data_IF_454591804568
#
_entry.id   IF_454591804568
#
_cell.length_a   1.000
_cell.length_b   1.000
_cell.length_c   1.000
_cell.angle_alpha   90.00
_cell.angle_beta   90.00
_cell.angle_gamma   90.00
#
_symmetry.space_group_name_H-M   'P 1'
#
loop_
_entity.id
_entity.type
_entity.pdbx_description
1 polymer ?
#
# COMPACT_ATOMS: atom_id res chain seq x y z
N UNK A 1 2.01 -8.25 14.94
CA UNK A 1 2.75 -7.73 13.39
C UNK A 1 3.73 -6.92 13.63
N UNK A 2 5.05 -7.12 13.03
CA UNK A 2 6.80 -6.49 13.24
C UNK A 2 6.86 -5.59 12.87
N UNK A 3 6.92 -4.53 13.18
CA UNK A 3 7.33 -3.11 12.10
C UNK A 3 8.83 -3.55 11.68
N UNK A 4 8.85 -3.12 9.67
CA UNK A 4 9.58 -3.89 9.15
C UNK A 4 9.71 -2.08 7.67
N UNK A 5 11.52 -2.57 7.89
CA UNK A 5 11.53 -1.46 6.54
C UNK A 5 11.13 -1.86 4.93
N UNK A 6 10.46 -1.40 4.31
CA UNK A 6 10.50 -1.89 2.90
C UNK A 6 10.89 -0.69 1.79
N UNK A 7 9.82 -1.31 0.76
CA UNK A 7 9.66 -0.44 -0.49
C UNK A 7 8.21 -0.50 -1.39
N UNK A 8 7.56 0.59 -1.80
CA UNK A 8 6.58 0.95 -1.98
C UNK A 8 6.27 0.88 -3.74
N UNK A 9 6.00 0.20 -4.71
CA UNK A 9 6.04 0.78 -5.57
C UNK A 9 3.79 0.76 -6.07
N UNK A 10 3.82 1.71 -7.30
CA UNK A 10 2.80 1.52 -7.69
C UNK A 10 2.80 2.23 -9.53
N UNK A 11 1.89 0.82 -10.38
CA UNK A 11 2.06 1.05 -11.74
C UNK A 11 0.64 1.34 -12.07
N UNK A 12 0.12 0.88 -13.44
CA UNK A 12 -0.52 0.75 -14.40
C UNK A 12 -2.04 -0.64 -13.68
N UNK A 13 -0.97 -1.37 -13.38
CA UNK A 13 -1.75 -2.69 -12.95
C UNK A 13 -1.97 -2.60 -11.24
N UNK A 14 -1.11 -1.73 -10.10
CA UNK A 14 -1.93 -2.11 -8.97
C UNK A 14 -0.67 -1.62 -8.01
N UNK A 15 -0.16 -2.10 -6.90
CA UNK A 15 0.57 -2.30 -6.01
C UNK A 15 1.20 -2.62 -5.45
N UNK A 16 2.76 -2.75 -5.21
CA UNK A 16 3.78 -3.13 -5.06
C UNK A 16 4.42 -3.03 -3.38
N UNK A 17 4.35 -3.97 -2.63
CA UNK A 17 4.89 -3.85 -0.96
C UNK A 17 5.82 -5.25 -1.30
N UNK A 18 7.34 -4.46 -1.29
CA UNK A 18 8.51 -5.06 -0.84
C UNK A 18 9.06 -4.97 0.15
N UNK A 19 9.09 -6.44 0.99
CA UNK A 19 9.21 -6.63 2.79
C UNK A 19 10.96 -6.66 2.29
N UNK A 20 12.09 -5.70 2.84
CA UNK A 20 13.68 -5.65 3.02
C UNK A 20 14.18 -6.47 3.71
N UNK A 21 12.93 -7.03 4.36
CA UNK A 21 14.20 -8.25 5.60
C UNK A 21 13.87 -9.84 4.32
N UNK A 22 13.08 -10.04 4.05
CA UNK A 22 12.78 -11.28 3.17
C UNK A 22 12.96 -11.16 1.75
N UNK A 23 13.23 -9.84 1.22
CA UNK A 23 12.69 -9.72 -0.09
C UNK A 23 11.53 -9.93 -0.67
N UNK A 24 10.23 -10.12 0.20
CA UNK A 24 9.26 -10.77 0.20
C UNK A 24 8.42 -9.74 -0.80
N UNK A 25 7.74 -9.67 -2.56
CA UNK A 25 7.31 -9.07 -2.84
C UNK A 25 5.80 -9.46 -2.53
N UNK A 26 5.07 -8.60 -2.51
CA UNK A 26 3.10 -8.52 -2.22
C UNK A 26 2.87 -7.58 -3.39
N UNK A 27 2.03 -8.64 -4.23
CA UNK A 27 1.44 -7.64 -4.99
C UNK A 27 -0.44 -7.68 -5.25
N UNK A 28 -0.53 -6.19 -4.98
CA UNK A 28 -1.92 -6.10 -5.00
C UNK A 28 -2.82 -5.50 -6.66
N UNK A 29 -4.19 -5.49 -6.98
CA UNK A 29 -4.79 -5.15 -7.80
C UNK A 29 -5.25 -3.92 -7.41
N UNK A 30 -5.37 -3.09 -8.03
CA UNK A 30 -6.59 -1.90 -7.38
C UNK A 30 -7.87 -2.66 -6.81
N UNK A 31 -8.45 -3.31 -7.45
CA UNK A 31 -9.50 -4.41 -6.91
C UNK A 31 -9.38 -5.03 -5.28
N UNK A 32 -8.49 -5.60 -4.86
CA UNK A 32 -8.12 -6.06 -4.50
C UNK A 32 -7.78 -5.73 -3.19
N UNK A 33 -7.73 -4.21 -3.04
CA UNK A 33 -7.31 -3.67 -1.60
C UNK A 33 -7.95 -2.12 -1.49
N UNK A 34 -8.08 -1.44 -0.03
CA UNK A 34 -8.82 0.00 -0.45
C UNK A 34 -7.32 0.67 0.60
N UNK A 35 -7.47 1.72 -0.27
CA UNK A 35 -5.93 2.83 0.82
C UNK A 35 -6.72 4.14 1.22
N UNK A 36 -6.59 3.71 2.68
CA UNK A 36 -7.23 4.53 3.68
C UNK A 36 -5.68 5.78 4.41
N UNK A 37 -6.16 6.78 3.71
CA UNK A 37 -4.89 7.81 4.62
C UNK A 37 -5.55 8.12 5.96
N UNK A 38 -4.52 7.50 6.99
CA UNK A 38 -4.81 8.07 7.95
C UNK A 38 -4.64 9.34 8.69
N UNK A 39 -3.45 9.58 8.01
CA UNK A 39 -2.34 10.93 8.54
C UNK A 39 -1.52 11.25 7.61
N UNK A 40 -1.01 12.68 7.92
CA UNK A 40 -0.12 13.24 6.35
C UNK A 40 1.52 12.36 6.18
N UNK A 41 1.23 11.23 6.99
CA UNK A 41 2.84 10.43 6.86
C UNK A 41 1.94 8.79 6.95
N UNK A 42 0.74 8.50 6.73
CA UNK A 42 0.52 7.18 7.19
C UNK A 42 -0.71 6.89 6.21
N UNK A 43 -0.67 5.78 5.32
CA UNK A 43 -1.75 5.16 4.09
C UNK A 43 -1.49 3.43 5.02
N UNK A 44 -2.77 3.19 5.76
CA UNK A 44 -3.39 2.11 5.46
C UNK A 44 -3.84 1.13 4.24
N UNK A 45 -3.32 0.34 4.25
CA UNK A 45 -3.50 -0.50 2.63
C UNK A 45 -4.81 -1.99 3.27
N UNK A 46 -5.90 -1.83 3.29
CA UNK A 46 -6.82 -2.84 3.60
C UNK A 46 -7.32 -3.60 2.31
N UNK A 47 -6.70 -4.62 2.77
CA UNK A 47 -6.69 -6.01 1.50
C UNK A 47 -6.99 -7.14 2.57
N UNK A 48 -8.22 -7.29 3.34
CA UNK A 48 -8.92 -8.00 4.16
C UNK A 48 -9.48 -8.59 3.45
N UNK A 49 -9.94 -8.22 2.13
CA UNK A 49 -11.50 -9.47 1.14
C UNK A 49 -10.75 -10.50 0.86
N UNK A 50 -9.06 -10.08 0.27
CA UNK A 50 -8.73 -11.27 -0.51
C UNK A 50 -7.59 -11.85 0.00
N UNK A 51 -6.87 -11.47 1.20
CA UNK A 51 -5.78 -11.75 2.27
C UNK A 51 -5.78 -11.65 3.10
N UNK A 52 -7.15 -11.21 3.69
CA UNK A 52 -6.89 -11.40 5.34
C UNK A 52 -6.02 -10.23 6.43
N UNK A 53 -5.40 -9.24 5.53
CA UNK A 53 -3.85 -8.55 6.28
C UNK A 53 -4.41 -6.89 5.76
N UNK A 54 -3.92 -6.13 6.86
CA UNK A 54 -3.90 -5.08 6.59
C UNK A 54 -1.97 -4.86 6.55
N UNK A 55 -1.70 -4.10 5.90
CA UNK A 55 -0.66 -2.79 6.01
C UNK A 55 -0.67 -1.44 6.49
N UNK A 56 0.42 -1.51 6.85
CA UNK A 56 0.02 0.29 7.71
C UNK A 56 1.85 0.45 7.28
N UNK A 57 1.88 1.50 6.15
CA UNK A 57 2.58 2.48 5.50
C UNK A 57 2.88 3.47 5.95
N UNK A 58 4.34 3.56 6.86
CA UNK A 58 4.47 4.85 6.98
C UNK A 58 6.01 5.80 6.20
N UNK A 59 5.41 6.90 6.36
CA UNK A 59 6.44 7.26 4.72
C UNK A 59 6.36 9.16 4.93
N UNK A 60 7.44 9.90 4.60
CA UNK A 60 7.02 11.57 4.97
C UNK A 60 6.99 11.68 3.08
N UNK A 61 6.73 10.99 2.07
CA UNK A 61 6.04 11.11 0.73
C UNK A 61 5.20 10.58 0.61
N UNK A 62 4.27 10.31 1.97
CA UNK A 62 2.94 9.34 1.54
C UNK A 62 1.75 10.35 1.05
N UNK A 63 1.62 11.49 0.80
CA UNK A 63 1.02 12.57 0.15
C UNK A 63 0.78 12.74 -1.59
N UNK A 64 2.00 11.88 -2.21
CA UNK A 64 2.91 11.34 -3.24
C UNK A 64 2.04 10.15 -4.01
N UNK A 65 2.27 8.83 -2.85
CA UNK A 65 1.21 7.69 -3.43
C UNK A 65 -0.08 7.53 -3.18
N UNK A 66 -0.73 8.37 -2.11
CA UNK A 66 -2.14 8.29 -2.36
C UNK A 66 -2.50 9.11 -3.23
N UNK A 67 -1.85 10.29 -4.01
CA UNK A 67 -1.95 10.47 -4.84
C UNK A 67 -2.36 10.23 -6.18
N UNK A 68 -1.43 9.12 -6.55
CA UNK A 68 -1.48 8.03 -7.35
C UNK A 68 -2.41 7.39 -7.18
N UNK A 69 -2.43 6.50 -5.69
CA UNK A 69 -3.77 5.74 -5.93
C UNK A 69 -5.12 6.16 -6.11
N UNK A 70 -5.38 7.51 -5.80
CA UNK A 70 -6.62 7.94 -5.94
C UNK A 70 -6.74 8.34 -7.78
N UNK A 71 -5.78 8.51 -8.71
CA UNK A 71 -6.16 8.25 -9.76
C UNK A 71 -6.57 7.25 -10.22
N UNK A 72 -6.39 5.87 -9.32
CA UNK A 72 -6.84 4.45 -10.24
C UNK A 72 -7.87 3.80 -9.29
N UNK A 73 -7.74 4.19 -7.96
CA UNK A 73 -9.16 3.81 -7.42
C UNK A 73 -10.25 4.64 -7.36
N UNK A 74 -10.67 5.76 -8.83
CA UNK A 74 -11.99 6.24 -8.86
C UNK A 74 -12.96 5.01 -9.20
N UNK A 75 -13.96 5.50 -7.98
CA UNK A 75 -15.23 4.55 -8.37
C UNK A 75 -16.19 6.00 -7.78
#
# INVERSE_FOLDING_TARGET
MGTGQGLVGVNDHGLHIIIKKSWTVRNFRFDEFTAIARDSKTLEIDAQRIRDTVYMLVSTQMKFITAILQKFQRR
#
